data_IF_315973101074
#
_entry.id   IF_315973101074
#
_cell.length_a   1.000
_cell.length_b   1.000
_cell.length_c   1.000
_cell.angle_alpha   90.00
_cell.angle_beta   90.00
_cell.angle_gamma   90.00
#
_symmetry.space_group_name_H-M   'P 1'
#
loop_
_entity.id
_entity.type
_entity.pdbx_description
1 polymer ?
#
# COMPACT_ATOMS: atom_id res chain seq x y z
N UNK A 1 12.63 -23.39 43.02
CA UNK A 1 12.73 -24.57 42.08
C UNK A 1 12.59 -25.22 42.78
N UNK A 2 11.20 -25.50 41.62
CA UNK A 2 10.10 -26.62 41.59
C UNK A 2 10.91 -28.42 40.97
N UNK A 3 10.19 -28.74 41.44
CA UNK A 3 10.48 -30.84 41.52
C UNK A 3 10.35 -31.29 40.19
N UNK A 4 10.36 -30.11 39.06
CA UNK A 4 10.50 -31.14 37.76
C UNK A 4 11.72 -31.26 36.91
N UNK A 5 12.74 -31.71 37.89
CA UNK A 5 14.46 -32.15 36.98
C UNK A 5 14.35 -33.30 36.89
N UNK A 6 13.61 -34.18 36.35
CA UNK A 6 13.68 -35.76 36.12
C UNK A 6 13.69 -35.56 34.63
N UNK A 7 15.08 -34.91 34.79
CA UNK A 7 15.64 -34.99 32.99
C UNK A 7 15.18 -36.15 32.14
N UNK A 8 14.42 -36.15 31.01
CA UNK A 8 13.71 -37.13 30.31
C UNK A 8 15.71 -37.52 29.59
N UNK A 9 15.46 -38.94 29.91
CA UNK A 9 16.30 -39.25 28.81
C UNK A 9 16.95 -39.24 27.08
N UNK A 10 15.65 -38.72 26.82
CA UNK A 10 15.79 -38.61 25.48
C UNK A 10 15.80 -37.47 25.00
N UNK A 11 14.94 -36.64 26.24
CA UNK A 11 15.83 -34.90 26.24
C UNK A 11 17.35 -34.86 26.26
N UNK A 12 17.92 -35.36 27.06
CA UNK A 12 19.57 -35.29 27.15
C UNK A 12 20.04 -35.68 26.10
N UNK A 13 19.56 -36.40 25.75
CA UNK A 13 19.95 -37.03 24.63
C UNK A 13 20.14 -36.33 22.89
N UNK A 14 18.60 -35.78 22.65
CA UNK A 14 18.76 -34.58 22.06
C UNK A 14 19.59 -33.31 22.07
N UNK A 15 19.71 -32.65 23.22
CA UNK A 15 20.71 -31.55 24.04
C UNK A 15 22.04 -31.88 23.38
N UNK A 16 22.61 -33.15 23.25
CA UNK A 16 23.72 -34.01 23.01
C UNK A 16 23.99 -33.70 21.85
N UNK A 17 23.14 -34.42 21.03
CA UNK A 17 23.49 -34.70 19.35
C UNK A 17 23.24 -33.08 18.60
N UNK A 18 22.53 -32.14 19.53
CA UNK A 18 22.28 -30.36 19.22
C UNK A 18 24.03 -30.16 19.03
N UNK A 19 24.17 -30.00 20.33
CA UNK A 19 25.77 -29.86 20.63
C UNK A 19 26.64 -30.52 19.79
N UNK A 20 26.51 -31.60 19.70
CA UNK A 20 27.40 -32.03 19.03
C UNK A 20 27.58 -31.64 17.20
N UNK A 21 26.60 -31.06 17.03
CA UNK A 21 26.28 -30.31 15.86
C UNK A 21 25.67 -31.70 14.57
N UNK A 22 25.35 -32.83 15.14
CA UNK A 22 24.46 -34.35 14.74
C UNK A 22 22.75 -33.54 14.60
N UNK A 23 22.39 -32.94 13.75
CA UNK A 23 21.15 -32.00 13.54
C UNK A 23 20.44 -33.32 12.82
N UNK A 24 20.73 -34.11 12.04
CA UNK A 24 20.07 -35.34 11.52
C UNK A 24 19.52 -36.10 12.56
N UNK A 25 20.36 -36.33 13.53
CA UNK A 25 20.03 -37.14 14.32
C UNK A 25 19.32 -36.71 15.16
N UNK A 26 18.92 -35.40 16.13
CA UNK A 26 18.71 -34.76 16.66
C UNK A 26 17.28 -34.65 15.96
N UNK A 27 16.96 -34.20 15.02
CA UNK A 27 15.77 -34.43 14.14
C UNK A 27 14.85 -35.95 14.57
N UNK A 28 15.44 -36.68 13.87
CA UNK A 28 14.75 -38.27 14.07
C UNK A 28 14.42 -38.92 15.23
N UNK A 29 14.94 -38.31 15.99
CA UNK A 29 14.71 -38.50 17.84
C UNK A 29 13.83 -37.91 17.84
N UNK A 30 13.55 -36.44 17.83
CA UNK A 30 12.48 -35.95 18.31
C UNK A 30 11.02 -36.19 17.45
N UNK A 31 11.22 -36.33 16.07
CA UNK A 31 10.55 -36.99 15.75
C UNK A 31 9.24 -38.16 15.98
N UNK A 32 10.69 -39.12 16.96
CA UNK A 32 9.90 -40.50 18.01
C UNK A 32 9.50 -39.93 18.96
N UNK A 33 10.06 -38.95 19.68
CA UNK A 33 9.85 -38.11 21.16
C UNK A 33 8.16 -38.05 20.76
N UNK A 34 8.20 -36.64 19.89
CA UNK A 34 6.61 -36.23 19.77
C UNK A 34 5.64 -37.34 19.23
N UNK A 35 6.18 -38.85 18.27
CA UNK A 35 5.05 -39.68 18.40
C UNK A 35 3.95 -38.77 17.46
N UNK A 36 2.88 -39.42 18.03
CA UNK A 36 1.89 -38.82 17.15
C UNK A 36 0.94 -37.52 17.87
N UNK A 37 0.79 -36.98 17.20
CA UNK A 37 0.25 -35.63 17.63
C UNK A 37 -1.36 -35.36 18.16
N UNK A 38 -1.87 -36.59 17.85
CA UNK A 38 -3.04 -37.14 18.60
C UNK A 38 -3.72 -37.40 20.16
N UNK A 39 -2.07 -37.68 20.31
CA UNK A 39 -1.88 -38.13 21.82
C UNK A 39 -1.97 -37.17 22.82
N UNK A 40 -2.72 -36.91 24.13
CA UNK A 40 -3.39 -35.77 24.99
C UNK A 40 -1.93 -34.92 25.30
N UNK A 41 -1.00 -35.64 25.68
CA UNK A 41 0.58 -35.03 26.15
C UNK A 41 1.39 -34.76 24.96
N UNK A 42 0.83 -34.80 23.56
CA UNK A 42 1.49 -33.75 22.66
C UNK A 42 1.94 -32.40 22.79
N UNK A 43 1.35 -31.79 23.60
CA UNK A 43 1.92 -30.20 23.41
C UNK A 43 2.10 -29.94 24.52
N UNK A 44 2.48 -30.74 25.36
CA UNK A 44 3.55 -30.57 26.80
C UNK A 44 5.00 -31.12 26.29
N UNK A 45 4.92 -32.18 25.83
CA UNK A 45 6.11 -32.72 24.87
C UNK A 45 6.74 -31.91 23.91
N UNK A 46 6.01 -31.21 23.33
CA UNK A 46 6.14 -30.27 22.25
C UNK A 46 6.71 -28.73 22.61
N UNK A 47 6.25 -28.35 24.08
CA UNK A 47 6.45 -27.55 24.70
C UNK A 47 8.38 -27.68 25.09
N UNK A 48 8.15 -28.56 25.81
CA UNK A 48 9.75 -29.13 26.66
C UNK A 48 10.52 -29.38 25.42
N UNK A 49 10.29 -29.79 24.18
CA UNK A 49 11.08 -29.59 22.57
C UNK A 49 11.54 -28.21 22.28
N UNK A 50 10.55 -27.25 22.31
CA UNK A 50 10.94 -25.79 21.49
C UNK A 50 11.26 -24.90 22.98
N UNK A 51 11.24 -24.84 24.02
CA UNK A 51 11.97 -24.93 24.90
C UNK A 51 13.59 -25.19 24.89
N UNK A 52 13.36 -26.39 25.13
CA UNK A 52 14.87 -27.01 25.09
C UNK A 52 15.52 -26.46 24.20
N UNK A 53 15.11 -26.31 23.17
CA UNK A 53 15.85 -26.18 21.43
C UNK A 53 16.45 -24.55 21.50
N UNK A 54 14.99 -23.67 21.55
CA UNK A 54 14.87 -22.25 22.17
C UNK A 54 16.23 -22.36 23.02
N UNK A 55 17.08 -22.91 23.45
CA UNK A 55 17.81 -22.82 25.12
C UNK A 55 19.29 -23.35 24.41
N UNK A 56 19.21 -23.91 23.29
CA UNK A 56 20.72 -24.56 22.80
C UNK A 56 21.02 -23.34 21.30
N UNK A 57 22.48 -23.63 21.43
CA UNK A 57 22.96 -23.21 20.00
C UNK A 57 22.92 -24.24 19.25
N UNK A 58 22.63 -23.52 18.27
CA UNK A 58 21.84 -24.59 16.69
C UNK A 58 20.59 -24.92 16.80
N UNK A 59 19.84 -24.85 17.94
CA UNK A 59 18.40 -25.33 18.46
C UNK A 59 17.49 -25.06 17.60
N UNK A 60 17.56 -23.79 17.01
CA UNK A 60 16.95 -22.69 15.81
C UNK A 60 16.87 -23.42 14.45
N UNK A 61 18.03 -24.01 14.30
CA UNK A 61 17.97 -24.40 12.75
C UNK A 61 17.76 -26.14 13.07
N UNK A 62 17.50 -27.30 13.87
CA UNK A 62 17.07 -28.21 14.41
C UNK A 62 15.61 -27.70 14.61
N UNK A 63 14.89 -26.64 14.66
CA UNK A 63 13.67 -26.46 14.74
C UNK A 63 12.75 -26.15 13.76
N UNK A 64 13.94 -25.48 12.98
CA UNK A 64 13.14 -24.97 11.45
C UNK A 64 13.11 -26.48 10.41
N UNK A 65 14.38 -27.52 11.01
CA UNK A 65 14.54 -28.60 9.65
C UNK A 65 13.24 -29.90 10.35
N UNK A 66 12.73 -29.59 11.78
CA UNK A 66 10.86 -30.04 12.08
C UNK A 66 9.99 -29.86 11.56
N UNK A 67 10.29 -27.94 11.16
CA UNK A 67 9.08 -27.27 10.49
C UNK A 67 8.76 -28.45 8.84
N UNK A 68 9.96 -27.82 8.17
CA UNK A 68 10.26 -28.23 7.12
C UNK A 68 10.08 -29.52 6.38
N UNK A 69 10.20 -30.48 7.44
CA UNK A 69 10.32 -32.22 6.98
C UNK A 69 8.40 -32.66 8.00
N UNK A 70 8.31 -31.50 8.21
CA UNK A 70 6.57 -31.59 8.57
C UNK A 70 6.29 -32.58 9.97
N UNK A 71 7.23 -32.79 10.28
CA UNK A 71 7.13 -33.09 12.05
C UNK A 71 6.60 -32.59 13.12
N UNK A 72 6.87 -31.07 12.53
CA UNK A 72 5.55 -30.21 13.59
C UNK A 72 4.92 -29.10 12.12
N UNK A 73 3.44 -29.65 12.00
CA UNK A 73 3.12 -29.29 11.48
C UNK A 73 2.51 -27.94 11.69
N UNK A 74 2.88 -26.61 11.06
CA UNK A 74 2.41 -25.13 11.63
C UNK A 74 0.63 -25.25 11.53
N UNK A 75 0.11 -25.61 10.35
CA UNK A 75 -1.75 -25.58 10.71
C UNK A 75 -2.11 -26.54 11.69
N UNK A 76 -1.67 -27.51 12.17
CA UNK A 76 -1.79 -28.65 13.11
C UNK A 76 -1.54 -27.70 14.13
N UNK A 77 -0.56 -26.74 14.32
CA UNK A 77 0.20 -26.16 15.52
C UNK A 77 -1.26 -25.08 15.77
N UNK A 78 -1.29 -24.44 14.92
CA UNK A 78 -1.81 -23.14 14.90
C UNK A 78 -3.52 -23.23 14.97
N UNK A 79 -4.30 -24.39 14.86
CA UNK A 79 -5.59 -25.05 15.49
C UNK A 79 -5.79 -24.89 16.84
N UNK A 80 -4.43 -24.92 17.77
CA UNK A 80 -4.93 -24.46 19.24
C UNK A 80 -5.22 -22.68 19.35
N UNK A 81 -5.12 -22.32 18.33
CA UNK A 81 -5.08 -20.76 18.51
C UNK A 81 -6.96 -20.49 18.68
N UNK A 82 -7.80 -21.90 18.11
CA UNK A 82 -9.42 -22.15 18.62
C UNK A 82 -9.35 -22.39 20.16
N UNK A 83 -8.74 -22.47 20.77
CA UNK A 83 -8.83 -22.76 22.24
C UNK A 83 -10.01 -21.89 23.02
N UNK A 84 -11.18 -22.25 23.53
CA UNK A 84 -12.01 -21.21 24.26
C UNK A 84 -11.11 -21.13 25.35
N UNK A 85 -10.26 -21.41 26.24
CA UNK A 85 -9.74 -21.30 27.20
C UNK A 85 -8.66 -20.08 27.06
N UNK A 86 -8.50 -19.27 27.78
CA UNK A 86 -7.76 -17.43 27.00
C UNK A 86 -6.56 -18.18 27.44
N UNK A 87 -6.50 -19.20 29.01
CA UNK A 87 -4.86 -19.25 29.37
C UNK A 87 -4.33 -20.50 28.70
N UNK A 88 -5.05 -21.25 28.20
CA UNK A 88 -3.87 -22.20 27.30
C UNK A 88 -3.38 -21.70 26.56
N UNK A 89 -4.51 -20.80 25.48
CA UNK A 89 -4.35 -19.64 24.33
C UNK A 89 -3.46 -19.00 24.60
N UNK A 90 -3.09 -17.93 25.38
CA UNK A 90 -2.25 -17.12 25.80
C UNK A 90 -0.59 -17.81 25.94
N UNK A 91 -0.53 -18.70 27.05
CA UNK A 91 0.16 -19.66 26.97
C UNK A 91 0.95 -20.68 26.04
N UNK A 92 0.10 -20.76 24.89
CA UNK A 92 0.41 -20.80 23.47
C UNK A 92 0.68 -19.99 22.55
N UNK A 93 0.46 -19.23 23.08
CA UNK A 93 0.86 -17.98 22.33
C UNK A 93 2.47 -17.15 22.34
N UNK A 94 2.96 -17.13 23.70
CA UNK A 94 3.91 -16.81 24.54
C UNK A 94 4.35 -18.11 24.10
N UNK A 95 4.59 -19.06 24.21
CA UNK A 95 5.75 -20.53 23.42
C UNK A 95 6.06 -20.09 21.88
N UNK A 96 5.02 -19.49 20.76
CA UNK A 96 5.34 -19.00 19.76
C UNK A 96 6.02 -18.13 19.92
N UNK A 97 6.23 -17.27 20.70
CA UNK A 97 6.31 -16.18 20.37
C UNK A 97 8.05 -15.75 19.56
N UNK A 98 8.76 -16.42 20.35
CA UNK A 98 10.47 -15.98 20.04
C UNK A 98 10.21 -16.77 18.64
N UNK A 99 9.83 -17.87 18.31
CA UNK A 99 9.73 -19.17 17.07
C UNK A 99 9.19 -17.92 15.88
N UNK A 100 8.21 -17.07 16.13
CA UNK A 100 7.36 -16.13 14.75
C UNK A 100 8.41 -14.43 14.52
N UNK A 101 8.90 -14.21 16.08
CA UNK A 101 10.10 -13.07 16.23
C UNK A 101 11.33 -13.60 14.95
N UNK A 102 11.60 -14.56 14.71
CA UNK A 102 12.28 -15.12 14.12
C UNK A 102 12.73 -15.87 12.69
N UNK A 103 11.44 -16.91 12.57
CA UNK A 103 11.53 -17.63 11.54
C UNK A 103 9.42 -17.31 11.20
N UNK A 104 9.48 -15.74 10.94
CA UNK A 104 8.17 -15.33 10.25
C UNK A 104 7.84 -16.21 9.04
N UNK A 105 8.40 -16.35 7.86
CA UNK A 105 8.62 -17.13 7.10
C UNK A 105 7.32 -18.08 6.69
N UNK A 106 7.91 -19.06 8.26
CA UNK A 106 7.24 -19.93 8.45
C UNK A 106 5.74 -19.86 8.80
N UNK A 107 5.12 -18.68 9.28
CA UNK A 107 4.05 -18.65 10.02
C UNK A 107 2.97 -17.73 9.20
N UNK A 108 3.66 -16.76 8.40
CA UNK A 108 2.70 -15.41 7.54
C UNK A 108 2.37 -16.08 6.55
N UNK A 109 2.61 -17.40 5.76
CA UNK A 109 1.60 -17.65 4.64
C UNK A 109 0.42 -18.30 5.01
N UNK A 110 -0.04 -18.57 6.42
CA UNK A 110 -0.95 -19.06 7.01
C UNK A 110 -1.87 -18.03 7.61
N UNK A 111 -1.12 -16.45 7.90
CA UNK A 111 -2.20 -15.48 8.70
C UNK A 111 -3.35 -15.18 7.79
N UNK A 112 -3.38 -14.52 6.42
CA UNK A 112 -4.42 -14.56 5.87
C UNK A 112 -5.39 -15.20 6.00
N UNK A 113 -5.69 -16.90 6.03
CA UNK A 113 -6.92 -17.52 6.15
C UNK A 113 -6.89 -17.48 7.33
N UNK A 114 -6.61 -17.78 8.78
CA UNK A 114 -6.87 -17.51 10.13
C UNK A 114 -7.32 -15.24 10.26
N UNK A 115 -7.14 -15.09 9.68
CA UNK A 115 -7.89 -13.53 9.79
C UNK A 115 -9.28 -13.68 8.96
N UNK A 116 -9.39 -14.50 8.23
CA UNK A 116 -10.54 -15.05 7.86
C UNK A 116 -11.80 -15.93 8.23
N UNK A 117 -11.38 -16.59 9.63
CA UNK A 117 -11.82 -17.41 10.66
C UNK A 117 -12.88 -16.28 10.99
N UNK A 118 -14.23 -17.68 10.93
CA UNK A 118 -15.37 -16.61 11.82
C UNK A 118 -14.78 -16.72 12.96
N UNK A 119 -14.41 -17.78 14.00
CA UNK A 119 -14.03 -17.40 15.44
C UNK A 119 -13.01 -16.06 15.73
N UNK A 120 -13.23 -15.35 16.49
CA UNK A 120 -12.55 -13.60 16.61
C UNK A 120 -11.59 -13.91 17.53
N UNK A 121 -11.50 -15.33 18.27
CA UNK A 121 -10.35 -15.61 19.24
C UNK A 121 -9.01 -15.83 18.49
N UNK A 122 -9.40 -16.76 17.45
CA UNK A 122 -8.44 -16.71 15.97
C UNK A 122 -7.82 -15.90 15.58
N UNK A 123 -8.82 -15.01 15.22
CA UNK A 123 -8.34 -13.73 14.25
C UNK A 123 -7.45 -12.61 15.25
N UNK A 124 -7.99 -12.86 17.15
CA UNK A 124 -6.93 -11.73 17.55
C UNK A 124 -5.88 -12.62 17.96
N UNK A 125 -5.70 -13.79 18.06
CA UNK A 125 -4.30 -14.99 18.32
C UNK A 125 -3.58 -14.47 17.36
N UNK A 126 -3.69 -14.26 16.14
CA UNK A 126 -3.70 -14.24 14.98
C UNK A 126 -2.77 -13.17 14.40
N UNK A 127 -3.14 -12.19 14.96
CA UNK A 127 -3.00 -10.22 14.97
C UNK A 127 -1.48 -10.46 16.34
N UNK A 128 -2.00 -11.16 17.25
CA UNK A 128 -0.91 -11.15 18.45
C UNK A 128 -0.01 -11.90 17.59
N UNK A 129 0.32 -12.48 16.73
CA UNK A 129 1.52 -13.73 16.24
C UNK A 129 2.18 -12.92 15.27
N UNK A 130 1.18 -11.72 14.54
CA UNK A 130 1.90 -10.55 13.41
C UNK A 130 2.48 -9.74 14.28
N UNK A 131 1.88 -9.39 15.48
CA UNK A 131 2.81 -8.49 16.47
C UNK A 131 4.21 -8.76 16.79
N UNK A 132 3.99 -10.06 17.15
CA UNK A 132 5.84 -10.53 17.29
C UNK A 132 6.65 -10.65 16.28
N UNK A 133 5.83 -11.09 15.00
CA UNK A 133 6.50 -11.05 13.95
C UNK A 133 6.57 -10.06 13.59
N UNK A 134 6.30 -8.57 13.94
CA UNK A 134 6.63 -7.54 13.41
C UNK A 134 7.32 -6.67 14.14
N UNK A 135 7.50 -7.46 15.44
CA UNK A 135 8.28 -6.71 16.84
C UNK A 135 9.48 -7.39 16.54
N UNK A 136 10.08 -8.56 16.06
CA UNK A 136 11.32 -9.31 15.44
C UNK A 136 12.62 -8.31 14.39
N UNK A 137 13.17 -9.18 13.95
CA UNK A 137 14.21 -8.60 13.09
C UNK A 137 13.60 -8.80 12.02
N UNK A 138 12.37 -9.95 11.40
CA UNK A 138 11.67 -9.28 10.36
C UNK A 138 11.36 -8.58 9.75
N UNK A 139 11.09 -8.30 8.31
CA UNK A 139 9.59 -7.62 7.77
C UNK A 139 8.55 -8.01 7.65
N UNK A 140 7.71 -7.14 7.92
CA UNK A 140 6.33 -7.70 7.34
C UNK A 140 5.90 -6.24 5.97
N UNK A 141 6.16 -6.66 4.69
CA UNK A 141 6.11 -6.12 3.80
C UNK A 141 5.02 -6.55 3.04
N UNK A 142 4.14 -7.53 3.04
CA UNK A 142 3.21 -8.25 1.93
C UNK A 142 1.85 -7.47 2.21
N UNK A 143 1.81 -6.47 1.09
CA UNK A 143 0.59 -5.35 1.24
C UNK A 143 -0.46 -6.21 1.51
N UNK A 144 -0.84 -7.65 0.62
CA UNK A 144 -2.21 -8.03 0.49
C UNK A 144 -2.66 -8.41 2.44
N UNK A 145 -1.54 -8.73 3.30
CA UNK A 145 -1.77 -9.10 4.59
C UNK A 145 -2.06 -7.80 5.18
N UNK A 146 -1.59 -6.87 4.91
CA UNK A 146 -1.24 -5.68 5.56
C UNK A 146 -3.24 -5.06 5.32
N UNK A 147 -3.50 -5.32 4.10
CA UNK A 147 -5.19 -4.66 4.02
C UNK A 147 -6.27 -5.43 4.67
N UNK A 148 -5.48 -6.71 4.36
CA UNK A 148 -6.33 -8.00 5.26
C UNK A 148 -6.45 -7.37 6.92
N UNK A 149 -5.16 -6.94 7.40
CA UNK A 149 -5.02 -6.64 8.34
C UNK A 149 -6.34 -5.27 8.82
N UNK A 150 -5.99 -4.69 7.73
CA UNK A 150 -7.11 -3.00 7.85
C UNK A 150 -8.34 -3.31 7.81
N UNK A 151 -8.98 -4.15 7.52
CA UNK A 151 -10.56 -4.92 6.75
C UNK A 151 -10.60 -5.03 8.68
N UNK A 152 -9.93 -5.59 9.34
CA UNK A 152 -10.27 -5.77 11.03
C UNK A 152 -10.40 -4.38 11.80
N UNK A 153 -9.95 -3.58 11.50
CA UNK A 153 -10.37 -2.14 12.05
C UNK A 153 -11.79 -2.19 12.16
N UNK A 154 -12.63 -2.74 11.65
CA UNK A 154 -13.91 -3.12 11.43
C UNK A 154 -14.81 -4.08 12.22
N UNK A 155 -13.86 -5.05 12.68
CA UNK A 155 -14.36 -6.21 13.52
C UNK A 155 -15.38 -5.83 14.04
N UNK A 156 -16.39 -7.00 14.27
CA UNK A 156 -17.58 -7.11 15.24
C UNK A 156 -17.00 -7.09 16.66
N UNK A 157 -15.66 -7.35 17.08
CA UNK A 157 -15.51 -8.08 18.49
C UNK A 157 -14.58 -6.55 18.70
N UNK A 158 -14.64 -5.49 19.48
CA UNK A 158 -13.90 -4.91 20.50
C UNK A 158 -12.51 -5.18 20.52
N UNK A 159 -12.16 -6.02 20.61
CA UNK A 159 -10.64 -6.95 21.51
C UNK A 159 -9.86 -7.50 19.97
N UNK A 160 -10.59 -7.63 18.95
CA UNK A 160 -10.12 -7.86 17.26
C UNK A 160 -9.74 -6.49 16.69
N UNK A 161 -10.65 -5.59 17.10
CA UNK A 161 -10.01 -4.18 16.50
C UNK A 161 -8.74 -3.31 17.31
N UNK A 162 -8.51 -3.53 19.01
CA UNK A 162 -7.90 -3.55 19.39
C UNK A 162 -6.60 -4.24 18.82
N UNK A 163 -6.40 -5.50 18.72
CA UNK A 163 -5.18 -6.29 18.08
C UNK A 163 -4.73 -5.50 16.59
N UNK A 164 -5.52 -5.54 15.82
CA UNK A 164 -5.38 -4.83 14.46
C UNK A 164 -4.98 -3.79 14.59
N UNK A 165 -5.25 -2.81 15.52
CA UNK A 165 -4.73 -1.65 15.39
C UNK A 165 -3.11 -1.76 16.01
N UNK A 166 -3.02 -2.93 17.13
CA UNK A 166 -1.86 -3.15 17.45
C UNK A 166 -0.89 -3.34 16.64
N UNK A 167 -1.17 -4.52 15.50
CA UNK A 167 -0.43 -5.35 14.50
C UNK A 167 0.01 -3.70 13.71
N UNK A 168 -1.04 -3.20 13.20
CA UNK A 168 -0.87 -2.21 12.08
C UNK A 168 0.68 -1.27 12.31
N UNK A 169 0.08 -1.11 13.92
CA UNK A 169 1.52 0.21 14.30
C UNK A 169 2.50 -0.53 14.06
N UNK A 170 2.53 -1.89 14.75
CA UNK A 170 4.10 -2.50 15.16
C UNK A 170 4.29 -2.50 13.36
N UNK A 171 3.78 -3.18 12.69
CA UNK A 171 4.58 -3.21 10.87
C UNK A 171 4.80 -1.58 10.72
N UNK A 172 3.69 -0.42 11.04
CA UNK A 172 4.12 0.83 10.51
C UNK A 172 5.19 1.43 11.13
N UNK A 173 5.66 0.68 12.17
CA UNK A 173 6.81 1.48 12.90
C UNK A 173 7.96 1.07 11.85
N UNK A 174 8.27 -0.12 11.17
CA UNK A 174 9.10 -0.35 9.69
C UNK A 174 8.95 0.36 8.65
N UNK A 175 7.57 -0.24 8.03
CA UNK A 175 6.71 0.11 6.69
C UNK A 175 5.55 1.32 7.06
N UNK A 176 5.98 2.54 7.35
CA UNK A 176 4.68 2.97 7.16
C UNK A 176 4.13 3.61 6.03
N UNK A 177 4.72 3.67 5.18
CA UNK A 177 4.02 3.73 3.79
C UNK A 177 2.85 2.60 3.57
N UNK A 178 3.18 1.73 3.81
CA UNK A 178 2.29 -0.08 3.53
C UNK A 178 0.74 0.60 4.21
N UNK A 179 1.21 0.39 5.60
CA UNK A 179 0.21 0.50 6.54
C UNK A 179 -0.84 1.85 6.57
N UNK A 180 0.19 3.29 5.90
CA UNK A 180 -1.02 4.40 5.72
C UNK A 180 -1.56 3.84 4.27
N UNK A 181 -1.33 3.38 3.77
CA UNK A 181 -2.44 2.97 2.21
C UNK A 181 -3.62 2.31 2.51
N UNK A 182 -3.07 1.03 3.14
CA UNK A 182 -4.05 0.30 3.81
C UNK A 182 -5.15 0.69 4.45
N UNK A 183 -4.74 1.30 5.23
CA UNK A 183 -5.80 2.03 6.50
C UNK A 183 -6.59 3.38 5.65
N UNK A 184 -6.23 3.42 4.82
CA UNK A 184 -6.67 4.73 4.11
C UNK A 184 -7.62 4.11 2.97
N UNK A 185 -7.33 3.26 2.58
CA UNK A 185 -8.18 2.61 1.49
C UNK A 185 -9.47 2.02 2.10
N UNK A 186 -9.23 1.19 3.44
CA UNK A 186 -10.31 0.39 4.34
C UNK A 186 -11.21 1.84 5.20
N UNK A 187 -10.72 3.07 5.03
CA UNK A 187 -11.41 4.17 5.77
C UNK A 187 -12.40 4.44 4.17
N UNK A 188 -11.61 4.69 3.48
CA UNK A 188 -13.00 4.58 1.97
C UNK A 188 -13.47 4.20 1.27
N UNK A 189 -13.35 2.75 1.82
CA UNK A 189 -14.59 1.76 1.31
C UNK A 189 -15.88 2.18 2.15
N UNK A 190 -15.40 2.26 3.58
CA UNK A 190 -16.60 2.06 4.80
C UNK A 190 -16.76 3.99 5.37
N UNK A 191 -17.06 4.69 4.51
CA UNK A 191 -16.63 6.38 4.91
C UNK A 191 -17.71 6.60 6.17
N UNK A 192 -18.88 6.35 6.22
CA UNK A 192 -19.79 6.47 7.32
C UNK A 192 -19.74 5.80 8.59
N UNK A 193 -18.70 4.87 8.83
CA UNK A 193 -17.71 4.03 10.11
C UNK A 193 -17.34 5.04 11.03
N UNK A 194 -18.29 5.52 11.74
CA UNK A 194 -17.35 6.44 12.42
C UNK A 194 -16.13 5.87 13.28
N UNK A 195 -16.50 4.80 13.73
CA UNK A 195 -15.35 3.68 14.71
C UNK A 195 -14.22 3.12 14.17
N UNK A 196 -14.43 2.60 12.37
CA UNK A 196 -13.61 2.71 11.98
C UNK A 196 -12.46 3.96 11.63
N UNK A 197 -13.39 5.21 11.46
CA UNK A 197 -12.26 6.85 11.21
C UNK A 197 -11.30 6.40 11.99
N UNK A 198 -11.72 6.39 13.85
CA UNK A 198 -11.24 6.39 14.79
C UNK A 198 -10.53 5.61 14.83
N UNK A 199 -10.27 4.21 14.93
CA UNK A 199 -9.40 3.56 14.65
C UNK A 199 -8.22 3.63 14.16
N UNK A 200 -8.83 4.47 12.58
CA UNK A 200 -7.54 4.46 11.36
C UNK A 200 -6.80 5.58 12.12
N UNK A 201 -7.62 7.09 12.64
CA UNK A 201 -6.72 7.73 13.44
C UNK A 201 -5.79 7.67 14.59
N UNK A 202 -6.30 6.35 15.28
CA UNK A 202 -5.13 5.94 15.81
C UNK A 202 -4.18 5.56 15.44
N UNK A 203 -4.06 4.46 14.33
CA UNK A 203 -2.99 3.83 13.94
C UNK A 203 -2.27 5.11 13.24
N UNK A 204 -2.58 5.92 12.65
CA UNK A 204 -2.20 7.06 11.90
C UNK A 204 -1.01 8.14 12.78
N UNK A 205 -2.02 8.53 13.36
CA UNK A 205 -1.21 9.34 15.07
C UNK A 205 -0.19 8.43 15.29
N UNK A 206 0.37 7.16 15.46
CA UNK A 206 1.01 6.35 15.94
C UNK A 206 2.06 5.84 15.31
N UNK A 207 1.95 5.78 13.93
CA UNK A 207 3.16 5.84 13.36
C UNK A 207 3.99 6.84 12.74
N UNK A 208 2.99 8.20 12.36
CA UNK A 208 3.32 9.38 11.72
C UNK A 208 4.27 10.03 13.10
N UNK A 209 5.35 10.00 12.75
CA UNK A 209 6.33 10.89 13.08
C UNK A 209 7.24 11.76 12.43
N UNK A 210 7.47 13.12 13.02
CA UNK A 210 8.17 13.79 11.82
C UNK A 210 9.62 13.56 11.12
N UNK A 211 10.11 12.70 11.69
CA UNK A 211 11.23 11.84 11.13
C UNK A 211 10.81 10.87 9.69
N UNK A 212 9.78 10.42 9.94
CA UNK A 212 9.23 9.43 8.74
C UNK A 212 8.21 9.97 7.36
N UNK A 213 7.69 11.17 8.04
CA UNK A 213 7.05 11.96 6.97
C UNK A 213 7.41 11.89 5.81
N UNK A 214 9.33 12.15 5.93
CA UNK A 214 9.92 12.34 4.55
C UNK A 214 9.35 10.92 3.96
N UNK A 215 9.64 9.84 4.11
CA UNK A 215 9.66 8.42 3.84
C UNK A 215 8.12 7.99 3.23
N UNK A 216 7.03 8.48 3.70
CA UNK A 216 5.35 8.63 3.45
C UNK A 216 5.14 9.40 2.28
N UNK A 217 5.79 10.51 2.52
CA UNK A 217 5.93 11.56 1.17
C UNK A 217 6.16 11.07 0.10
N UNK A 218 7.53 10.31 0.10
CA UNK A 218 7.59 10.05 -1.26
C UNK A 218 6.52 8.88 -2.23
N UNK A 219 5.89 8.04 -1.41
CA UNK A 219 4.52 7.26 -1.96
C UNK A 219 3.10 7.66 -2.02
N UNK A 220 2.60 8.26 -1.29
CA UNK A 220 1.28 8.10 -1.19
C UNK A 220 0.82 9.49 -0.79
N UNK A 221 -0.11 10.30 -1.63
CA UNK A 221 -0.74 11.65 -1.54
C UNK A 221 -2.23 11.18 -2.25
N UNK A 222 -3.24 10.99 -0.78
CA UNK A 222 -4.20 10.91 -1.11
C UNK A 222 -4.93 11.42 -1.47
N UNK A 223 -4.57 13.14 -1.74
CA UNK A 223 -5.37 13.79 -3.01
C UNK A 223 -4.65 13.88 -4.19
N UNK A 224 -3.70 13.04 -4.48
CA UNK A 224 -3.14 12.92 -5.79
C UNK A 224 -4.39 11.06 -6.38
N UNK A 225 -4.78 10.64 -5.31
CA UNK A 225 -5.44 9.68 -5.71
C UNK A 225 -7.13 10.10 -6.97
N UNK A 226 -7.47 11.51 -6.56
CA UNK A 226 -8.83 11.75 -6.75
C UNK A 226 -8.35 12.80 -8.00
N UNK A 227 -7.39 13.08 -8.22
CA UNK A 227 -6.60 13.90 -9.05
C UNK A 227 -5.91 12.50 -10.25
N UNK A 228 -5.52 12.00 -9.88
CA UNK A 228 -4.78 10.99 -10.64
C UNK A 228 -5.80 10.18 -11.78
N UNK A 229 -7.32 10.26 -10.94
CA UNK A 229 -8.44 9.20 -11.76
C UNK A 229 -9.25 10.40 -12.66
N UNK A 230 -9.28 11.64 -12.52
CA UNK A 230 -9.57 12.56 -13.26
C UNK A 230 -8.81 13.18 -14.36
N UNK A 231 -7.08 12.56 -13.80
CA UNK A 231 -6.06 13.24 -15.32
C UNK A 231 -6.07 11.81 -16.02
N UNK A 232 -6.20 10.75 -14.92
CA UNK A 232 -6.59 9.85 -16.14
C UNK A 232 -7.48 9.31 -16.98
N UNK A 233 -8.62 9.92 -16.91
CA UNK A 233 -9.88 10.13 -17.36
C UNK A 233 -9.40 11.19 -18.48
N UNK A 234 -9.15 12.50 -18.16
CA UNK A 234 -8.39 13.64 -18.88
C UNK A 234 -7.37 12.52 -20.60
N UNK A 235 -6.57 12.02 -19.97
CA UNK A 235 -5.72 11.78 -20.77
C UNK A 235 -6.54 10.60 -21.64
N UNK A 236 -7.58 9.35 -21.07
CA UNK A 236 -8.53 8.72 -22.30
C UNK A 236 -8.66 9.19 -23.46
N UNK A 237 -9.93 10.47 -22.72
CA UNK A 237 -10.57 11.25 -23.54
C UNK A 237 -9.06 11.87 -24.59
N UNK A 238 -8.14 12.43 -24.31
CA UNK A 238 -7.13 12.79 -25.18
C UNK A 238 -6.79 11.99 -25.87
N UNK A 239 -6.21 10.66 -25.97
CA UNK A 239 -6.28 9.27 -26.51
C UNK A 239 -6.92 9.23 -27.75
N UNK A 240 -8.58 9.21 -26.95
CA UNK A 240 -9.80 9.01 -27.91
C UNK A 240 -9.63 10.00 -28.98
N UNK A 241 -9.47 11.46 -28.49
CA UNK A 241 -9.57 12.63 -29.62
C UNK A 241 -8.45 12.20 -30.56
N UNK A 242 -6.77 12.30 -29.74
CA UNK A 242 -5.86 12.06 -31.39
C UNK A 242 -6.48 10.52 -32.00
N UNK A 243 -6.82 9.49 -31.68
CA UNK A 243 -6.93 8.64 -32.49
C UNK A 243 -8.18 8.50 -33.26
N UNK A 244 -9.39 9.72 -33.63
CA UNK A 244 -10.33 10.27 -33.81
C UNK A 244 -9.77 11.34 -35.45
N UNK A 245 -8.95 12.24 -34.79
CA UNK A 245 -7.65 12.85 -35.64
C UNK A 245 -7.37 11.89 -36.86
N UNK A 246 -6.60 10.80 -35.95
CA UNK A 246 -6.00 10.02 -37.62
C UNK A 246 -6.70 9.51 -38.10
N UNK A 247 -8.37 8.97 -37.95
CA UNK A 247 -9.03 8.27 -38.99
C UNK A 247 -9.83 9.44 -39.33
N UNK A 248 -9.67 10.70 -39.26
CA UNK A 248 -10.38 11.82 -40.12
C UNK A 248 -9.24 12.28 -41.07
N UNK A 249 -8.31 12.08 -40.99
CA UNK A 249 -6.48 12.57 -41.68
C UNK A 249 -6.47 11.12 -43.07
N UNK A 250 -6.84 9.70 -42.23
CA UNK A 250 -7.41 8.95 -43.21
C UNK A 250 -8.77 9.17 -44.61
N UNK A 251 -9.30 9.05 -43.70
CA UNK A 251 -10.47 9.98 -44.50
C UNK A 251 -10.39 10.98 -45.72
N UNK A 252 -9.65 11.92 -44.97
CA UNK A 252 -8.99 13.01 -46.31
C UNK A 252 -8.72 12.52 -47.11
N UNK A 253 -7.28 12.20 -47.10
CA UNK A 253 -6.19 11.79 -47.93
C UNK A 253 -6.73 10.29 -48.79
N UNK A 254 -8.18 9.76 -48.66
CA UNK A 254 -8.78 9.04 -49.34
C UNK A 254 -9.50 9.47 -50.29
N UNK A 255 -10.12 11.12 -49.82
CA UNK A 255 -10.94 11.86 -50.67
C UNK A 255 -10.18 12.75 -51.46
N UNK A 256 -8.77 13.02 -51.17
CA UNK A 256 -8.21 13.81 -51.83
C UNK A 256 -7.68 12.68 -53.34
N UNK A 257 -6.96 11.77 -52.96
CA UNK A 257 -7.08 10.60 -53.93
C UNK A 257 -8.08 10.39 -55.03
N UNK A 258 -9.64 10.29 -54.91
CA UNK A 258 -10.64 10.28 -54.98
C UNK A 258 -10.87 11.66 -56.01
N UNK A 259 -10.95 12.39 -55.51
CA UNK A 259 -10.94 14.27 -56.31
C UNK A 259 -9.59 14.28 -57.03
N UNK A 260 -8.46 13.40 -57.04
CA UNK A 260 -7.64 13.46 -58.05
C UNK A 260 -7.88 12.61 -59.56
N UNK A 261 -8.35 11.45 -59.06
CA UNK A 261 -8.59 10.34 -60.07
C UNK A 261 -9.99 10.43 -60.51
N UNK A 262 -10.81 11.58 -60.23
CA UNK A 262 -12.02 12.22 -61.11
C UNK A 262 -11.13 13.48 -62.09
N UNK A 263 -10.38 14.58 -61.51
CA UNK A 263 -9.45 15.25 -62.33
C UNK A 263 -9.15 14.61 -63.41
N UNK A 264 -8.08 13.73 -63.15
CA UNK A 264 -7.50 13.07 -64.33
C UNK A 264 -8.37 12.75 -65.20
N UNK A 265 -9.60 12.09 -65.03
CA UNK A 265 -10.56 11.50 -66.07
C UNK A 265 -10.97 12.82 -66.63
N UNK A 266 -11.33 13.82 -66.05
CA UNK A 266 -11.75 14.62 -66.71
C UNK A 266 -11.17 15.69 -67.64
N UNK A 267 -9.99 15.62 -66.98
CA UNK A 267 -8.08 15.68 -68.46
C UNK A 267 -8.42 15.73 -69.24
N UNK A 268 -8.17 13.61 -69.31
CA UNK A 268 -8.61 12.90 -70.23
C UNK A 268 -9.76 12.61 -71.29
N UNK A 269 -10.74 13.08 -70.61
CA UNK A 269 -12.08 13.74 -71.88
C UNK A 269 -11.83 15.09 -72.46
N UNK A 270 -11.59 15.60 -71.67
CA UNK A 270 -10.96 16.93 -72.46
C UNK A 270 -9.78 16.80 -73.40
N UNK A 271 -8.72 16.18 -73.24
CA UNK A 271 -7.85 16.02 -74.15
C UNK A 271 -8.76 15.10 -75.13
N UNK A 272 -9.47 14.19 -75.22
CA UNK A 272 -9.69 13.33 -76.30
C UNK A 272 -10.98 14.33 -77.29
N UNK A 273 -11.37 14.91 -76.67
CA UNK A 273 -12.21 15.84 -77.14
C UNK A 273 -11.21 17.09 -78.01
N UNK A 274 -10.64 17.61 -77.52
CA UNK A 274 -9.46 18.53 -78.19
C UNK A 274 -8.96 17.68 -79.51
N UNK A 275 -8.03 16.56 -79.18
CA UNK A 275 -8.02 14.97 -79.98
C UNK A 275 -8.83 15.28 -81.22
N UNK A 276 -10.09 14.68 -81.27
CA UNK A 276 -11.38 14.75 -82.31
C UNK A 276 -11.47 16.36 -82.77
N UNK A 277 -11.00 16.81 -82.35
CA UNK A 277 -11.41 18.54 -82.96
C UNK A 277 -10.22 18.89 -83.98
N UNK A 278 -8.96 18.35 -83.77
CA UNK A 278 -7.64 18.22 -84.47
C UNK A 278 -7.49 17.44 -85.38
N UNK A 279 -7.99 16.43 -85.70
CA UNK A 279 -7.58 15.72 -86.99
C UNK A 279 -8.82 15.82 -87.99
N UNK A 280 -9.78 16.69 -88.48
CA UNK A 280 -10.58 16.88 -89.18
C UNK A 280 -10.69 18.54 -90.21
N UNK A 281 -9.97 18.22 -91.35
CA UNK A 281 -9.87 19.45 -91.86
C UNK A 281 -11.30 20.39 -91.85
N UNK A 282 -11.10 22.44 -92.24
CA UNK A 282 -12.02 23.09 -91.53
C UNK A 282 -13.56 22.94 -92.62
N UNK A 283 -13.96 21.70 -93.27
CA UNK A 283 -15.08 21.36 -94.19
C UNK A 283 -15.37 19.82 -93.64
N UNK A 284 -16.03 19.71 -92.85
CA UNK A 284 -17.44 19.14 -92.67
C UNK A 284 -17.82 18.79 -90.64
N UNK A 285 -18.41 19.96 -90.81
CA UNK A 285 -19.62 19.96 -89.38
C UNK A 285 -20.24 18.42 -89.53
N UNK A 286 -19.82 17.37 -88.71
CA UNK A 286 -20.70 16.67 -88.30
C UNK A 286 -19.51 15.61 -87.33
N UNK A 287 -19.35 15.65 -86.25
CA UNK A 287 -19.29 15.39 -84.81
C UNK A 287 -20.83 14.80 -84.27
N UNK A 288 -21.02 13.38 -84.25
CA UNK A 288 -22.12 13.08 -84.14
C UNK A 288 -23.47 13.85 -82.71
N UNK A 289 -24.67 14.31 -83.39
CA UNK A 289 -24.42 14.80 -82.01
C UNK A 289 -25.13 13.94 -80.63
N UNK A 290 -25.21 12.59 -81.07
CA UNK A 290 -25.31 12.18 -79.67
C UNK A 290 -24.14 11.62 -79.20
N UNK A 291 -23.10 11.75 -79.53
CA UNK A 291 -21.49 11.67 -79.16
C UNK A 291 -21.18 13.29 -78.09
N UNK A 292 -21.02 14.24 -78.70
CA UNK A 292 -21.29 15.59 -77.97
C UNK A 292 -22.18 15.36 -77.23
N UNK A 293 -23.64 14.71 -76.90
CA UNK A 293 -24.42 14.83 -75.55
C UNK A 293 -24.21 13.86 -74.53
N UNK A 294 -23.56 12.97 -74.98
CA UNK A 294 -22.89 11.79 -74.36
C UNK A 294 -21.71 11.97 -73.50
N UNK A 295 -21.11 12.84 -73.99
CA UNK A 295 -19.57 13.47 -73.67
C UNK A 295 -19.94 14.47 -72.83
N UNK A 296 -21.36 15.64 -72.47
CA UNK A 296 -21.77 16.18 -72.22
C UNK A 296 -22.43 16.09 -70.72
N UNK A 297 -22.71 15.01 -71.03
CA UNK A 297 -23.75 14.34 -69.60
C UNK A 297 -22.48 13.17 -68.88
N UNK A 298 -21.63 13.08 -69.44
CA UNK A 298 -20.55 12.46 -68.68
C UNK A 298 -19.77 13.63 -68.06
N UNK A 299 -19.62 14.68 -68.61
CA UNK A 299 -18.79 15.97 -67.97
C UNK A 299 -19.54 16.33 -67.01
N UNK A 300 -20.99 16.56 -66.79
CA UNK A 300 -21.69 16.55 -65.49
C UNK A 300 -21.62 16.00 -64.73
N UNK A 301 -21.93 14.76 -64.77
CA UNK A 301 -21.45 13.50 -64.02
C UNK A 301 -20.82 13.43 -63.09
N UNK A 302 -19.19 14.03 -63.96
CA UNK A 302 -18.03 13.85 -63.14
C UNK A 302 -17.80 15.18 -62.40
N UNK A 303 -18.50 16.60 -62.81
CA UNK A 303 -18.79 17.59 -61.76
C UNK A 303 -19.72 17.62 -60.58
N UNK A 304 -20.72 16.86 -60.83
CA UNK A 304 -21.60 16.50 -59.70
C UNK A 304 -20.84 15.83 -58.48
N UNK A 305 -20.04 14.79 -58.51
CA UNK A 305 -19.58 13.69 -57.94
C UNK A 305 -18.34 14.78 -57.75
N UNK A 306 -17.26 15.98 -57.99
CA UNK A 306 -16.47 16.47 -57.78
C UNK A 306 -17.00 17.46 -56.60
N UNK A 307 -18.53 17.84 -56.91
CA UNK A 307 -19.05 18.88 -55.63
C UNK A 307 -19.18 18.32 -54.79
N UNK A 308 -19.84 16.86 -54.81
CA UNK A 308 -19.69 16.13 -53.37
C UNK A 308 -19.08 15.49 -52.44
N UNK A 309 -17.53 15.22 -53.51
CA UNK A 309 -16.63 15.22 -52.86
C UNK A 309 -15.85 16.20 -51.97
N UNK A 310 -15.94 17.70 -52.61
CA UNK A 310 -15.93 18.79 -51.71
C UNK A 310 -16.63 19.41 -51.05
N UNK A 311 -17.76 18.72 -50.52
CA UNK A 311 -18.97 18.80 -49.67
C UNK A 311 -18.60 17.82 -48.70
N UNK A 312 -18.24 16.55 -49.02
CA UNK A 312 -17.75 15.94 -47.65
C UNK A 312 -16.05 16.04 -46.92
N UNK A 313 -15.47 16.64 -47.50
CA UNK A 313 -13.92 17.42 -47.29
C UNK A 313 -14.21 18.47 -46.16
N UNK A 314 -15.49 19.18 -46.93
CA UNK A 314 -15.70 20.63 -45.71
C UNK A 314 -16.49 20.10 -44.60
N UNK A 315 -17.02 18.89 -44.45
CA UNK A 315 -17.72 18.50 -43.35
C UNK A 315 -16.23 17.91 -42.64
N UNK A 316 -15.18 17.32 -43.00
CA UNK A 316 -14.29 16.65 -42.26
C UNK A 316 -13.52 17.68 -41.35
N UNK A 317 -13.10 18.84 -42.55
CA UNK A 317 -12.49 20.34 -41.78
C UNK A 317 -13.21 20.52 -40.81
N UNK A 318 -14.90 20.79 -40.96
CA UNK A 318 -15.67 21.26 -39.90
C UNK A 318 -15.60 20.13 -38.11
N UNK A 319 -15.20 18.81 -38.62
CA UNK A 319 -15.35 18.04 -37.48
C UNK A 319 -14.10 17.90 -36.92
N UNK A 320 -12.29 18.07 -37.93
CA UNK A 320 -11.54 18.17 -37.28
C UNK A 320 -11.68 19.60 -36.29
N UNK A 321 -11.75 20.84 -36.98
CA UNK A 321 -11.90 22.07 -36.26
C UNK A 321 -12.70 21.99 -34.81
N UNK A 322 -14.07 21.09 -34.81
CA UNK A 322 -14.89 20.87 -33.31
C UNK A 322 -13.58 19.81 -32.37
N UNK A 323 -13.10 19.12 -32.57
CA UNK A 323 -12.27 18.18 -32.11
C UNK A 323 -10.61 19.11 -31.58
N UNK A 324 -10.31 20.12 -32.05
CA UNK A 324 -9.50 20.97 -31.99
C UNK A 324 -9.82 21.72 -30.72
N UNK A 325 -11.21 22.51 -30.60
CA UNK A 325 -11.68 23.22 -29.75
C UNK A 325 -11.96 22.30 -28.38
N UNK A 326 -12.38 20.92 -28.77
CA UNK A 326 -12.45 19.92 -27.25
C UNK A 326 -10.59 19.68 -26.68
N UNK A 327 -10.42 19.67 -27.31
CA UNK A 327 -8.69 19.14 -27.46
C UNK A 327 -8.11 20.58 -26.25
N UNK A 328 -8.89 21.77 -26.57
CA UNK A 328 -7.84 22.84 -25.93
C UNK A 328 -8.91 22.87 -24.83
N UNK A 329 -9.88 22.32 -24.63
CA UNK A 329 -11.27 22.54 -23.35
C UNK A 329 -10.83 21.19 -22.29
N UNK A 330 -9.77 20.27 -22.76
CA UNK A 330 -9.05 19.37 -21.80
C UNK A 330 -7.95 19.90 -21.47
N UNK A 331 -7.49 20.81 -22.55
CA UNK A 331 -5.37 21.31 -21.77
C UNK A 331 -5.91 22.38 -20.68
N UNK A 332 -7.14 23.33 -21.24
CA UNK A 332 -7.80 24.38 -19.72
C UNK A 332 -8.26 23.60 -18.71
N UNK A 333 -8.50 22.09 -18.69
CA UNK A 333 -9.27 21.45 -17.64
C UNK A 333 -8.08 20.79 -16.75
N UNK A 334 -6.84 20.86 -17.46
CA UNK A 334 -5.74 19.90 -16.74
C UNK A 334 -4.93 21.28 -16.25
N UNK A 335 -4.92 22.32 -16.80
CA UNK A 335 -4.35 23.83 -16.03
C UNK A 335 -4.89 23.51 -14.80
N UNK A 336 -6.27 23.67 -15.04
CA UNK A 336 -7.50 24.48 -13.48
C UNK A 336 -6.92 23.01 -12.50
N UNK A 337 -6.94 22.00 -13.12
CA UNK A 337 -6.62 20.86 -11.57
C UNK A 337 -5.14 21.22 -11.30
N UNK A 338 -4.21 21.53 -11.92
CA UNK A 338 -2.52 21.56 -11.63
C UNK A 338 -2.53 23.30 -10.50
N UNK A 339 -3.08 23.68 -11.07
CA UNK A 339 -3.20 25.12 -10.17
C UNK A 339 -3.97 24.74 -8.55
N UNK A 340 -5.25 24.17 -8.83
CA UNK A 340 -6.08 23.77 -7.70
C UNK A 340 -4.70 22.85 -6.63
N UNK A 341 -4.08 21.60 -7.11
CA UNK A 341 -3.36 20.91 -6.66
C UNK A 341 -2.04 21.68 -6.52
N UNK A 342 -1.28 23.02 -6.89
CA UNK A 342 -0.32 23.39 -6.31
C UNK A 342 -0.59 24.83 -5.09
N UNK A 343 -1.48 24.93 -4.89
CA UNK A 343 -3.01 25.75 -4.18
C UNK A 343 -2.81 25.22 -2.32
N UNK A 344 -2.98 23.56 -2.68
CA UNK A 344 -3.51 22.77 -1.53
C UNK A 344 -1.78 22.25 -1.23
N UNK A 345 -0.74 22.31 -1.88
CA UNK A 345 0.72 21.79 -1.86
C UNK A 345 0.90 23.28 -0.74
N UNK A 346 0.82 24.17 -1.20
CA UNK A 346 1.44 25.43 -0.67
C UNK A 346 0.32 25.80 0.63
N UNK A 347 -0.96 25.61 1.06
CA UNK A 347 -1.59 25.49 2.25
C UNK A 347 -1.22 24.16 3.31
N UNK A 348 -0.86 23.14 3.01
CA UNK A 348 -0.07 22.21 3.95
C UNK A 348 1.40 22.04 3.97
N UNK A 349 2.19 23.03 3.43
CA UNK A 349 3.69 23.48 3.73
C UNK A 349 3.33 24.97 4.88
N UNK A 350 2.39 25.82 4.69
CA UNK A 350 1.93 26.58 5.57
C UNK A 350 1.60 26.23 7.00
N UNK A 351 0.78 24.74 6.80
CA UNK A 351 0.40 24.19 7.91
C UNK A 351 1.42 23.44 9.00
N UNK A 352 2.31 22.81 8.02
CA UNK A 352 3.04 22.36 8.37
C UNK A 352 4.33 23.40 9.07
N UNK A 353 4.25 24.27 9.05
CA UNK A 353 5.70 25.34 9.30
C UNK A 353 4.98 25.73 10.95
N UNK A 354 3.37 26.16 11.03
CA UNK A 354 3.00 26.52 11.85
C UNK A 354 3.13 25.44 13.16
N UNK A 355 2.87 24.32 12.48
CA UNK A 355 2.71 22.70 13.57
C UNK A 355 4.31 22.58 14.15
N UNK A 356 5.12 22.82 13.45
CA UNK A 356 6.61 23.01 13.88
C UNK A 356 7.18 24.09 15.07
N UNK A 357 6.29 25.58 14.72
CA UNK A 357 6.57 26.29 15.79
C UNK A 357 5.69 26.16 17.22
N UNK A 358 4.51 25.29 17.17
CA UNK A 358 3.70 24.86 17.84
C UNK A 358 4.73 23.98 18.63
N UNK A 359 5.58 23.09 17.89
CA UNK A 359 5.82 22.00 18.92
C UNK A 359 7.38 22.07 19.22
N UNK A 360 8.14 23.41 19.06
CA UNK A 360 8.85 24.07 19.64
C UNK A 360 8.74 24.73 20.73
N UNK A 361 7.34 25.36 20.86
CA UNK A 361 7.25 26.72 21.48
C UNK A 361 6.51 25.31 23.17
N UNK A 362 5.86 24.43 22.75
CA UNK A 362 5.59 23.45 23.56
C UNK A 362 6.88 22.22 24.54
N UNK A 363 7.86 22.23 23.81
CA UNK A 363 8.80 21.34 24.36
C UNK A 363 9.63 22.32 24.89
N UNK A 364 9.99 23.88 24.64
CA UNK A 364 9.93 24.91 25.33
C UNK A 364 9.44 25.17 27.07
N UNK A 365 8.01 25.16 27.08
CA UNK A 365 7.29 25.13 28.18
C UNK A 365 7.70 23.38 29.12
N UNK A 366 7.50 22.62 28.29
CA UNK A 366 8.48 21.58 28.88
C UNK A 366 9.54 21.52 29.92
N UNK A 367 11.00 21.81 29.10
CA UNK A 367 12.11 22.42 29.93
C UNK A 367 12.12 23.49 31.13
N UNK A 368 11.16 24.50 30.80
CA UNK A 368 11.15 25.80 31.95
C UNK A 368 10.27 24.94 32.79
N UNK A 369 9.22 24.13 33.25
CA UNK A 369 8.20 23.03 34.18
C UNK A 369 9.43 22.23 34.64
N UNK A 370 10.24 21.92 34.07
CA UNK A 370 11.63 20.69 34.31
C UNK A 370 12.39 21.73 35.32
N UNK A 371 12.65 22.97 34.68
CA UNK A 371 14.08 23.67 35.64
C UNK A 371 13.42 24.16 36.63
N UNK A 372 11.92 24.23 36.60
CA UNK A 372 11.33 25.52 38.21
C UNK A 372 10.86 24.30 38.57
N UNK A 373 10.70 23.06 38.75
CA UNK A 373 10.88 21.32 39.69
C UNK A 373 12.05 21.54 40.17
N UNK A 374 13.22 21.58 39.54
CA UNK A 374 14.62 21.08 39.73
C UNK A 374 15.35 22.37 41.14
N UNK A 375 14.88 24.04 40.53
CA UNK A 375 15.30 24.68 41.85
C UNK A 375 14.43 24.68 42.73
N UNK A 376 12.72 24.07 42.47
CA UNK A 376 12.12 24.28 44.24
C UNK A 376 12.34 22.86 44.66
N UNK A 377 13.06 21.98 44.30
CA UNK A 377 13.60 20.61 44.76
C UNK A 377 15.07 21.21 45.38
N UNK A 378 15.92 21.89 45.06
CA UNK A 378 17.22 21.86 45.72
C UNK A 378 17.03 23.08 46.77
N UNK A 379 15.85 23.84 46.71
CA UNK A 379 15.56 24.88 47.50
C UNK A 379 15.02 24.05 48.81
N UNK A 380 14.06 23.55 48.36
CA UNK A 380 13.84 22.19 49.58
C UNK A 380 14.70 21.61 50.44
N UNK A 381 15.66 21.00 49.29
CA UNK A 381 17.08 20.58 50.24
C UNK A 381 17.89 21.26 50.83
N UNK A 382 17.89 22.46 50.53
CA UNK A 382 18.66 23.34 51.29
C UNK A 382 18.59 23.88 52.56
N UNK A 383 17.32 24.20 52.42
CA UNK A 383 16.34 24.45 53.81
C UNK A 383 16.03 23.46 54.67
N UNK A 384 15.93 21.98 54.21
CA UNK A 384 15.95 20.92 55.07
C UNK A 384 17.96 20.83 55.71
N UNK A 385 18.53 20.63 55.24
CA UNK A 385 20.20 20.83 55.62
C UNK A 385 20.34 22.27 56.29
N UNK A 386 19.41 23.32 56.23
CA UNK A 386 20.05 24.36 57.12
C UNK A 386 19.33 24.22 58.42
N UNK A 387 17.94 23.82 58.02
CA UNK A 387 17.22 23.22 59.93
C UNK A 387 18.07 22.35 60.46
N UNK A 388 18.67 20.85 59.73
CA UNK A 388 19.59 20.29 60.44
C UNK A 388 20.76 20.78 61.38
N UNK A 389 21.37 21.58 60.45
CA UNK A 389 22.10 22.67 61.41
C UNK A 389 22.35 23.64 62.56
N UNK A 390 20.70 24.06 62.05
CA UNK A 390 20.65 24.88 63.50
C UNK A 390 20.24 24.28 64.72
N UNK A 391 19.82 22.46 64.63
CA UNK A 391 19.16 22.13 65.44
C UNK A 391 20.93 20.68 66.43
N UNK A 392 21.85 20.75 65.53
CA UNK A 392 22.81 21.00 66.00
C UNK A 392 23.45 21.58 66.88
N UNK A 393 23.47 22.98 66.01
CA UNK A 393 24.29 24.08 66.96
C UNK A 393 23.57 24.36 68.52
N UNK A 394 21.67 24.25 68.01
CA UNK A 394 21.25 24.33 69.27
C UNK A 394 21.42 23.20 70.51
N UNK A 395 21.57 21.78 70.01
CA UNK A 395 22.31 20.90 71.04
C UNK A 395 23.95 20.98 71.39
N UNK A 396 24.18 21.43 70.54
CA UNK A 396 26.04 21.58 71.25
C UNK A 396 25.72 22.80 71.99
N UNK A 397 25.12 24.05 72.09
CA UNK A 397 24.86 24.74 73.14
C UNK A 397 24.28 24.82 74.44
N UNK A 398 23.28 23.92 74.33
CA UNK A 398 22.81 23.18 75.54
C UNK A 398 23.89 22.01 76.31
N UNK A 399 24.50 21.48 75.38
CA UNK A 399 26.13 20.23 76.44
C UNK A 399 26.89 21.45 76.38
N UNK A 400 27.03 23.03 76.13
CA UNK A 400 28.45 23.70 76.66
C UNK A 400 27.73 24.61 78.00
N UNK A 401 26.33 24.29 78.16
CA UNK A 401 25.60 25.31 79.62
C UNK A 401 25.83 24.00 80.34
N UNK A 402 26.02 23.00 80.37
CA UNK A 402 25.51 21.18 81.64
C UNK A 402 26.92 21.12 81.86
N UNK A 403 28.19 21.85 81.62
CA UNK A 403 29.88 21.24 81.76
C UNK A 403 29.67 22.68 82.47
#
# INVERSE_FOLDING_TARGET
MTEKDQKNPEIIKIQDFVKDGRIDDAVNIIALYLGDSTQDDYLDRLEDIIEMLLSLHGGRTVLRFLIERLIIDIPSLLENLSKRDSVLRYSFLLLLKTLCENECDLFLPHSEDLLDSDDPNVREADLQLIIFMAGGEAEVDDESLIAKIALRLADEQEFVVEKAIQALISIGRKHPSFVTKAVTNAAKEDPENEELKKSVDSVLKSIVTVEKIEEIREETPSEEIEISDKELELKKKEIEIKKKKIELEEKENELEEKIILEKEKTLKLKEEILEKETIVPPEADLIPKKVKKQLKKEESDIIDKEIELKKKALEIKKKKLELEFKEREIEEMVIEEKEKTLKIKEELIEKESELSRAEIELKQRIIKEKEQKIIESEIKRAVEEFMLTDDKEKEEENKKEKD
#
